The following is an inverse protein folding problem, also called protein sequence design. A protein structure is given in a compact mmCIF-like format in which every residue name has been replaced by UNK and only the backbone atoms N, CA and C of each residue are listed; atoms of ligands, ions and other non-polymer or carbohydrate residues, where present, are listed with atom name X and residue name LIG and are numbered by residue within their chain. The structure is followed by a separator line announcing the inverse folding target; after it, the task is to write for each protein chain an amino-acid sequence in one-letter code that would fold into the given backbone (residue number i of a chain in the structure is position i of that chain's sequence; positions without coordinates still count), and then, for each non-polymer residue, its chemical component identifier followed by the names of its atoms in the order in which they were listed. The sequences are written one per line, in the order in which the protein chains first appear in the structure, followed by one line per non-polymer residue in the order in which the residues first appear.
data_IF_366439799691
#
_entry.id   IF_366439799691
#
_cell.length_a   1.000
_cell.length_b   1.000
_cell.length_c   1.000
_cell.angle_alpha   90.00
_cell.angle_beta   90.00
_cell.angle_gamma   90.00
#
_symmetry.space_group_name_H-M   'P 1'
#
loop_
_entity.id
_entity.type
_entity.pdbx_description
1 polymer ?
#
# COMPACT_ATOMS: atom_id res chain seq x y z
N UNK A 1 -3.65 9.99 -11.34
CA UNK A 1 -3.16 8.78 -10.95
C UNK A 1 -1.85 8.63 -10.79
N UNK A 2 -1.68 7.52 -9.86
CA UNK A 2 -0.28 7.17 -8.97
C UNK A 2 0.22 6.88 -10.18
N UNK A 3 1.66 7.25 -9.97
CA UNK A 3 2.64 6.27 -10.77
C UNK A 3 2.88 4.85 -10.17
N UNK A 4 2.65 4.27 -11.36
CA UNK A 4 2.95 2.46 -10.79
C UNK A 4 4.39 2.26 -11.45
N UNK A 5 4.85 2.60 -12.13
CA UNK A 5 6.46 2.45 -12.50
C UNK A 5 6.86 1.77 -11.24
N UNK A 6 7.27 2.37 -10.01
CA UNK A 6 7.77 1.92 -8.87
C UNK A 6 7.26 0.37 -8.43
N UNK A 7 6.13 0.05 -8.85
CA UNK A 7 5.99 -1.38 -8.46
C UNK A 7 6.95 -1.93 -8.93
N UNK A 8 7.20 -1.88 -10.33
CA UNK A 8 7.81 -2.81 -11.23
C UNK A 8 9.67 -3.16 -10.92
N UNK A 9 9.91 -2.37 -10.36
CA UNK A 9 11.13 -2.07 -9.39
C UNK A 9 11.84 -3.30 -8.26
N UNK A 10 12.46 -4.65 -8.70
CA UNK A 10 12.79 -5.32 -7.98
C UNK A 10 13.64 -4.90 -6.86
N UNK A 11 14.46 -4.12 -6.92
CA UNK A 11 15.34 -3.41 -6.10
C UNK A 11 14.94 -2.71 -5.23
N UNK A 12 14.41 -2.65 -4.02
CA UNK A 12 13.29 -2.43 -3.39
C UNK A 12 13.67 -0.71 -2.21
N UNK A 13 15.40 -0.97 -2.74
CA UNK A 13 16.44 0.35 -1.92
C UNK A 13 16.14 1.37 -2.47
N UNK A 14 15.70 1.13 -4.12
CA UNK A 14 15.58 2.87 -5.00
C UNK A 14 14.78 3.70 -4.18
N UNK A 15 15.05 5.10 -4.18
CA UNK A 15 13.83 5.76 -3.82
C UNK A 15 12.82 5.78 -4.24
N UNK A 16 12.32 5.91 -6.16
CA UNK A 16 11.45 5.67 -6.61
C UNK A 16 10.51 4.33 -5.78
N UNK A 17 10.62 3.47 -5.78
CA UNK A 17 10.12 2.47 -4.80
C UNK A 17 9.77 2.89 -3.54
N UNK A 18 10.94 3.27 -2.76
CA UNK A 18 10.35 3.97 -1.33
C UNK A 18 9.13 5.05 -1.24
N UNK A 19 9.02 5.94 -1.97
CA UNK A 19 8.26 7.02 -2.26
C UNK A 19 7.35 6.57 -3.02
N UNK A 20 6.97 5.80 -4.12
CA UNK A 20 5.87 4.93 -4.34
C UNK A 20 5.05 4.23 -3.16
N UNK A 21 5.74 3.42 -2.20
CA UNK A 21 5.29 3.23 -1.44
C UNK A 21 4.47 4.28 0.04
N UNK A 22 5.38 5.04 0.03
CA UNK A 22 4.91 6.07 1.26
C UNK A 22 3.51 6.83 0.54
N UNK A 23 3.34 7.69 -0.72
CA UNK A 23 2.25 7.41 -1.57
C UNK A 23 1.22 6.72 -1.82
N UNK A 24 1.61 5.67 -1.68
CA UNK A 24 0.51 4.93 -1.85
C UNK A 24 -0.40 4.53 -0.45
N UNK A 25 0.79 4.25 0.71
CA UNK A 25 0.32 4.42 1.89
C UNK A 25 -0.81 5.30 2.36
N UNK A 26 -0.31 6.77 2.00
CA UNK A 26 -0.90 7.97 2.62
C UNK A 26 -2.49 7.60 1.62
N UNK A 27 -2.03 7.10 0.47
CA UNK A 27 -3.42 7.18 -0.74
C UNK A 27 -4.74 6.05 0.41
N UNK A 28 -3.93 5.06 0.94
CA UNK A 28 -4.81 3.97 1.65
C UNK A 28 -5.63 4.56 2.54
N UNK A 29 -4.71 5.42 3.41
CA UNK A 29 -5.36 6.21 4.89
C UNK A 29 -6.72 6.53 3.90
N UNK A 30 -6.85 7.25 3.38
CA UNK A 30 -8.31 7.87 3.04
C UNK A 30 -9.55 6.78 2.44
N UNK A 31 -8.95 5.50 2.47
CA UNK A 31 -9.96 4.06 2.11
C UNK A 31 -10.05 3.60 3.60
N UNK A 32 -9.58 3.43 4.78
CA UNK A 32 -10.16 2.40 5.76
C UNK A 32 -10.99 2.86 6.30
N UNK A 33 -11.64 0.86 6.69
CA UNK A 33 -13.17 0.86 6.90
C UNK A 33 -13.22 1.52 8.37
N UNK A 34 -14.56 1.48 8.78
CA UNK A 34 -15.08 1.64 10.30
C UNK A 34 -14.31 1.43 11.24
N UNK A 35 -13.68 0.36 10.91
CA UNK A 35 -12.35 -0.36 11.93
C UNK A 35 -10.96 0.22 11.99
N UNK A 36 -11.05 0.77 11.20
CA UNK A 36 -9.71 1.45 10.73
C UNK A 36 -8.25 0.30 9.93
N UNK A 37 -8.93 -0.49 9.76
CA UNK A 37 -8.34 -1.21 8.72
C UNK A 37 -8.67 -0.77 7.20
N UNK A 38 -7.09 -1.59 6.31
CA UNK A 38 -6.96 -1.62 5.39
C UNK A 38 -7.54 -2.82 4.25
N UNK A 39 -7.67 -2.91 3.41
CA UNK A 39 -7.66 -4.53 2.54
C UNK A 39 -6.40 -4.30 1.63
N UNK A 40 -5.85 -5.58 1.43
CA UNK A 40 -5.02 -6.08 0.77
C UNK A 40 -5.32 -5.95 -1.11
N UNK A 41 -4.89 -5.09 -1.46
CA UNK A 41 -5.40 -4.89 -2.55
C UNK A 41 -4.41 -5.66 -3.82
N UNK A 42 -3.91 -6.38 -2.98
CA UNK A 42 -2.89 -7.35 -3.88
C UNK A 42 -4.02 -8.72 -4.34
N UNK A 43 -3.40 -9.33 -5.63
CA UNK A 43 -4.08 -10.40 -6.55
C UNK A 43 -4.43 -11.37 -5.78
N UNK A 44 -3.24 -11.68 -4.96
CA UNK A 44 -3.11 -12.61 -4.20
C UNK A 44 -4.03 -13.34 -2.69
N UNK A 45 -4.48 -12.50 -2.04
CA UNK A 45 -5.15 -12.05 -1.43
C UNK A 45 -7.16 -11.55 -1.78
N UNK A 46 -7.30 -11.09 -3.27
CA UNK A 46 -8.29 -10.90 -3.47
C UNK A 46 -8.97 -9.96 -2.60
N UNK A 47 -8.53 -9.24 -2.01
CA UNK A 47 -8.68 -8.11 -1.45
C UNK A 47 -9.48 -8.76 -0.16
N UNK A 48 -9.23 -9.41 -0.10
CA UNK A 48 -9.98 -10.89 1.32
C UNK A 48 -9.43 -10.13 2.90
N UNK A 49 -7.96 -9.52 2.47
CA UNK A 49 -6.82 -9.70 3.92
C UNK A 49 -6.66 -8.39 4.05
N UNK A 50 -7.14 -8.18 5.19
CA UNK A 50 -7.37 -6.48 6.08
C UNK A 50 -6.39 -6.87 7.25
N UNK A 51 -5.95 -5.72 7.17
CA UNK A 51 -4.63 -5.58 8.44
C UNK A 51 -4.84 -3.82 9.00
N UNK A 52 -5.18 -3.25 9.89
CA UNK A 52 -4.65 -2.32 10.65
C UNK A 52 -3.62 -1.51 10.28
N UNK A 53 -4.08 -0.11 10.24
CA UNK A 53 -3.46 1.22 9.23
C UNK A 53 -2.23 0.87 10.32
N UNK A 54 -2.27 0.98 11.57
CA UNK A 54 -0.83 1.05 12.54
C UNK A 54 -0.07 -0.20 12.21
N UNK A 55 -0.62 -1.64 11.58
CA UNK A 55 0.56 -2.23 11.66
C UNK A 55 1.06 -2.35 10.37
N UNK A 56 0.91 -1.63 9.32
CA UNK A 56 1.20 -1.55 8.08
C UNK A 56 2.38 -0.46 7.46
N UNK A 57 1.71 0.27 8.72
CA UNK A 57 2.83 1.84 8.31
C UNK A 57 4.30 1.17 9.42
N UNK A 58 4.23 -0.20 9.91
CA UNK A 58 6.00 -0.33 10.30
C UNK A 58 7.03 -0.46 10.23
#
# INVERSE_FOLDING_TARGET
MMDNDWMKLRNKFFLEYREGVTQFLDFTKFYVDAYGCISCSCKRCMNLNWNSLEGVER
#
